data_IF_188956331802
#
_entry.id   IF_188956331802
#
_cell.length_a   1.000
_cell.length_b   1.000
_cell.length_c   1.000
_cell.angle_alpha   90.00
_cell.angle_beta   90.00
_cell.angle_gamma   90.00
#
_symmetry.space_group_name_H-M   'P 1'
#
loop_
_entity.id
_entity.type
_entity.pdbx_description
1 polymer ?
#
# COMPACT_ATOMS: atom_id res chain seq x y z
N UNK A 1 39.90 53.07 17.53
CA UNK A 1 38.40 53.63 17.67
C UNK A 1 37.61 52.75 16.51
N UNK A 2 36.84 52.02 17.02
CA UNK A 2 35.55 51.67 18.16
C UNK A 2 35.37 51.10 18.94
N UNK A 3 34.89 51.67 20.12
CA UNK A 3 33.81 50.30 21.12
C UNK A 3 32.63 50.70 20.70
N UNK A 4 31.80 49.76 19.96
CA UNK A 4 30.51 49.59 19.96
C UNK A 4 29.79 48.59 21.05
N UNK A 5 30.36 48.70 22.45
CA UNK A 5 28.89 49.92 23.16
C UNK A 5 27.95 48.62 23.33
N UNK A 6 27.78 47.55 24.22
CA UNK A 6 27.10 47.35 24.93
C UNK A 6 25.82 47.55 24.80
N UNK A 7 25.02 47.22 24.00
CA UNK A 7 23.08 48.05 24.58
C UNK A 7 22.59 46.57 25.14
N UNK A 8 22.67 46.90 26.43
CA UNK A 8 21.99 46.14 27.36
C UNK A 8 20.68 46.15 26.42
N UNK A 9 19.83 45.06 26.12
CA UNK A 9 18.50 44.83 25.69
C UNK A 9 17.77 44.92 27.04
N UNK A 10 17.52 45.85 27.16
CA UNK A 10 16.61 46.21 28.55
C UNK A 10 15.11 45.68 28.01
N UNK A 11 14.68 44.33 28.83
CA UNK A 11 13.34 43.53 28.79
C UNK A 11 12.59 44.40 28.53
N UNK A 12 11.89 44.85 27.80
CA UNK A 12 10.26 45.48 27.76
C UNK A 12 9.75 44.58 28.43
N UNK A 13 9.04 45.53 29.59
CA UNK A 13 8.06 44.21 30.46
C UNK A 13 6.72 44.13 29.74
N UNK A 14 6.27 44.88 28.62
CA UNK A 14 5.37 44.69 27.51
C UNK A 14 5.69 43.29 26.67
N UNK A 15 7.03 42.92 26.51
CA UNK A 15 7.04 41.66 25.76
C UNK A 15 6.88 40.45 26.47
N UNK A 16 7.19 40.27 27.92
CA UNK A 16 7.53 39.57 28.69
C UNK A 16 5.89 39.07 28.44
N UNK A 17 5.04 39.88 29.38
CA UNK A 17 3.19 39.55 29.52
C UNK A 17 3.13 38.81 27.94
N UNK A 18 3.10 39.18 26.68
CA UNK A 18 3.18 38.28 25.49
C UNK A 18 3.40 37.40 25.54
N UNK A 19 4.44 36.97 25.49
CA UNK A 19 5.12 35.65 25.71
C UNK A 19 4.47 34.70 26.71
N UNK A 20 4.52 35.32 28.01
CA UNK A 20 3.71 34.48 29.03
C UNK A 20 2.13 34.06 28.80
N UNK A 21 1.39 34.37 27.81
CA UNK A 21 0.52 34.23 27.13
C UNK A 21 0.03 33.05 26.22
N UNK A 22 1.21 32.38 25.84
CA UNK A 22 1.34 31.90 24.31
C UNK A 22 1.93 30.38 25.50
N UNK A 23 1.96 30.27 26.90
CA UNK A 23 2.36 29.08 27.62
C UNK A 23 1.12 28.14 28.07
N UNK A 24 0.01 28.22 27.82
CA UNK A 24 -1.08 27.95 28.66
C UNK A 24 -2.15 27.28 28.01
N UNK A 25 -1.82 26.14 26.61
CA UNK A 25 -3.01 24.66 26.35
C UNK A 25 -1.70 24.21 25.94
N UNK A 26 -1.99 23.14 26.81
CA UNK A 26 -1.07 21.79 27.15
C UNK A 26 -1.97 20.87 25.74
N UNK A 27 -1.23 19.80 24.80
CA UNK A 27 -1.52 18.85 24.30
C UNK A 27 -2.01 17.43 24.62
N UNK A 28 -2.72 17.90 25.82
CA UNK A 28 -3.30 16.55 26.31
C UNK A 28 -4.23 15.85 25.96
N UNK A 29 -4.93 16.76 25.29
CA UNK A 29 -6.30 16.18 24.73
C UNK A 29 -5.61 15.35 23.26
N UNK A 30 -5.05 16.24 22.10
CA UNK A 30 -4.39 15.54 20.98
C UNK A 30 -3.88 14.28 21.54
N UNK A 31 -3.05 14.20 22.49
CA UNK A 31 -2.27 12.90 23.02
C UNK A 31 -2.95 12.01 23.28
N UNK A 32 -4.19 11.71 23.91
CA UNK A 32 -5.41 10.73 23.72
C UNK A 32 -5.99 10.40 22.97
N UNK A 33 -6.41 11.40 22.02
CA UNK A 33 -7.04 11.03 20.55
C UNK A 33 -5.73 10.50 19.55
N UNK A 34 -4.72 10.75 19.80
CA UNK A 34 -3.43 10.30 18.71
C UNK A 34 -3.16 8.51 18.81
N UNK A 35 -3.56 8.54 20.43
CA UNK A 35 -3.32 7.28 21.30
C UNK A 35 -4.07 6.46 20.78
N UNK A 36 -5.81 6.94 20.84
CA UNK A 36 -6.55 6.01 20.40
C UNK A 36 -6.74 5.47 19.06
N UNK A 37 -6.70 6.72 18.21
CA UNK A 37 -7.01 6.42 16.71
C UNK A 37 -5.43 5.59 16.50
N UNK A 38 -4.62 5.01 16.72
CA UNK A 38 -3.27 4.62 16.53
C UNK A 38 -3.39 2.79 17.34
N UNK A 39 -4.35 3.04 18.07
CA UNK A 39 -4.93 1.24 18.41
C UNK A 39 -5.72 0.88 17.12
N UNK A 40 -6.51 1.60 17.13
CA UNK A 40 -7.69 1.46 16.07
C UNK A 40 -7.03 0.97 14.48
N UNK A 41 -6.04 1.86 14.30
CA UNK A 41 -5.85 2.19 12.99
C UNK A 41 -4.73 0.58 12.49
N UNK A 42 -4.27 0.13 14.20
CA UNK A 42 -3.43 -1.09 13.99
C UNK A 42 -3.98 -2.29 13.59
N UNK A 43 -5.40 -2.21 14.55
CA UNK A 43 -6.37 -3.66 14.14
C UNK A 43 -7.05 -3.22 13.12
N UNK A 44 -7.31 -2.56 12.32
CA UNK A 44 -7.71 -2.58 10.80
C UNK A 44 -6.78 -3.26 9.77
N UNK A 45 -5.43 -2.32 9.95
CA UNK A 45 -4.47 -3.02 9.09
C UNK A 45 -4.10 -4.19 9.62
N UNK A 46 -3.62 -4.89 10.49
CA UNK A 46 -3.73 -6.01 11.13
C UNK A 46 -4.60 -7.25 10.38
N UNK A 47 -6.04 -6.97 10.74
CA UNK A 47 -7.04 -7.65 10.19
C UNK A 47 -6.67 -7.72 8.57
N UNK A 48 -6.63 -6.75 7.72
CA UNK A 48 -6.15 -6.66 6.16
C UNK A 48 -4.85 -8.27 6.61
N UNK A 49 -3.44 -7.94 6.93
CA UNK A 49 -2.48 -8.59 6.99
C UNK A 49 -3.24 -10.07 7.45
N UNK A 50 -3.53 -10.32 8.35
CA UNK A 50 -4.49 -11.17 8.64
C UNK A 50 -5.01 -12.08 7.69
N UNK A 51 -5.86 -11.84 7.14
CA UNK A 51 -6.68 -12.11 5.98
C UNK A 51 -5.85 -12.31 5.12
N UNK A 52 -4.73 -11.71 4.06
CA UNK A 52 -3.67 -12.12 3.69
C UNK A 52 -2.91 -13.00 3.64
N UNK A 53 -2.76 -13.32 5.17
CA UNK A 53 -1.88 -14.29 5.64
C UNK A 53 -2.75 -16.28 5.53
N UNK A 54 -4.01 -15.64 5.45
CA UNK A 54 -5.27 -16.74 5.57
C UNK A 54 -4.85 -17.32 4.28
N UNK A 55 -5.35 -16.32 3.00
CA UNK A 55 -4.72 -16.66 1.68
C UNK A 55 -4.43 -17.54 1.37
N UNK A 56 -2.94 -17.07 1.83
CA UNK A 56 -1.66 -17.62 1.36
C UNK A 56 -1.08 -18.74 2.53
N UNK A 57 -1.59 -19.18 3.58
CA UNK A 57 -1.84 -20.21 4.16
C UNK A 57 -2.58 -21.29 3.37
N UNK A 58 -3.61 -21.00 3.00
CA UNK A 58 -4.96 -21.98 2.13
C UNK A 58 -3.40 -22.54 0.84
N UNK A 59 -3.44 -21.41 0.41
CA UNK A 59 -2.78 -21.92 -1.22
C UNK A 59 -1.67 -22.47 -1.22
N UNK A 60 -0.56 -22.52 -0.17
CA UNK A 60 0.73 -23.42 -0.21
C UNK A 60 0.00 -24.80 0.91
N UNK A 61 -0.85 -24.99 1.71
CA UNK A 61 -1.59 -25.88 2.41
C UNK A 61 -2.31 -27.11 1.56
N UNK A 62 -2.39 -26.43 0.39
CA UNK A 62 -3.29 -27.57 -0.37
C UNK A 62 -2.23 -27.94 -1.75
N UNK A 63 -1.52 -26.60 -2.15
CA UNK A 63 -0.48 -27.43 -3.25
C UNK A 63 0.57 -27.88 -3.28
N UNK A 64 0.81 -27.92 -1.50
CA UNK A 64 2.58 -28.94 -0.98
C UNK A 64 3.71 -27.85 -1.79
N UNK A 65 3.29 -27.09 -2.89
CA UNK A 65 4.28 -26.51 -3.80
C UNK A 65 4.37 -25.04 -3.33
N UNK A 66 5.94 -24.47 -3.46
CA UNK A 66 6.60 -23.27 -3.04
C UNK A 66 6.68 -22.13 -4.38
N UNK A 67 5.36 -21.76 -4.97
CA UNK A 67 5.21 -20.94 -5.50
C UNK A 67 5.89 -19.41 -5.74
N UNK A 68 7.00 -19.04 -6.69
CA UNK A 68 7.45 -18.05 -6.59
C UNK A 68 6.83 -16.81 -6.92
N UNK A 69 6.58 -17.66 -8.52
CA UNK A 69 5.74 -16.02 -9.17
C UNK A 69 4.81 -15.93 -8.72
N UNK A 70 4.30 -16.12 -7.53
CA UNK A 70 2.72 -15.58 -6.73
C UNK A 70 3.12 -13.92 -6.71
N UNK A 71 4.04 -13.07 -6.73
CA UNK A 71 4.70 -11.44 -6.74
C UNK A 71 3.74 -11.10 -7.97
N UNK A 72 4.35 -11.91 -9.19
CA UNK A 72 4.26 -11.69 -10.47
C UNK A 72 2.88 -11.81 -11.16
N UNK A 73 2.33 -13.00 -10.62
CA UNK A 73 1.24 -12.76 -10.86
C UNK A 73 -0.06 -11.27 -10.23
N UNK A 74 0.71 -11.37 -9.06
CA UNK A 74 -0.20 -10.13 -8.62
C UNK A 74 0.18 -8.91 -9.53
N UNK A 75 1.50 -8.53 -9.88
CA UNK A 75 1.91 -7.66 -10.53
C UNK A 75 1.04 -7.45 -11.89
N UNK A 76 1.00 -8.92 -12.42
CA UNK A 76 0.20 -8.54 -14.32
C UNK A 76 -1.61 -8.12 -13.36
N UNK A 77 -2.10 -8.36 -12.64
CA UNK A 77 -3.36 -8.43 -12.11
C UNK A 77 -3.39 -6.62 -11.70
N UNK A 78 -2.27 -6.01 -10.85
CA UNK A 78 -2.34 -4.47 -10.72
C UNK A 78 -2.39 -3.98 -12.14
N UNK A 79 -1.61 -4.24 -13.36
CA UNK A 79 -0.75 -3.80 -14.71
C UNK A 79 -2.59 -3.78 -15.22
N UNK A 80 -3.24 -5.04 -15.83
CA UNK A 80 -4.50 -4.78 -15.98
C UNK A 80 -5.27 -4.09 -15.59
N UNK A 81 -5.43 -3.65 -14.39
CA UNK A 81 -6.55 -2.71 -13.61
C UNK A 81 -5.97 -1.24 -13.96
N UNK A 82 -4.44 -0.84 -14.06
CA UNK A 82 -4.24 -0.09 -14.40
C UNK A 82 -4.58 0.30 -16.14
N UNK A 83 -4.46 -0.24 -16.73
CA UNK A 83 -4.83 -0.84 -18.03
C UNK A 83 -5.89 -0.54 -18.71
N UNK A 84 -7.15 -1.07 -17.69
CA UNK A 84 -8.58 -1.28 -17.84
C UNK A 84 -9.24 0.31 -17.29
N UNK A 85 -8.45 0.99 -16.27
CA UNK A 85 -8.58 2.59 -15.58
C UNK A 85 -7.86 3.59 -17.05
N UNK A 86 -7.03 3.21 -17.72
CA UNK A 86 -5.85 4.36 -19.18
C UNK A 86 -7.10 3.92 -20.06
N UNK A 87 -7.90 3.13 -20.22
CA UNK A 87 -8.09 2.90 -21.93
C UNK A 87 -9.96 3.41 -21.60
N UNK A 88 -10.74 2.86 -20.63
CA UNK A 88 -12.11 3.10 -20.29
C UNK A 88 -12.17 4.13 -19.29
N UNK A 89 -11.41 5.15 -18.75
CA UNK A 89 -11.50 5.88 -17.82
C UNK A 89 -12.86 5.16 -16.60
N UNK A 90 -12.87 3.60 -16.38
CA UNK A 90 -13.59 3.13 -15.12
C UNK A 90 -13.13 3.28 -14.43
N UNK A 91 -13.94 3.89 -12.97
CA UNK A 91 -13.66 3.54 -11.77
C UNK A 91 -12.63 2.18 -10.93
N UNK A 92 -11.77 2.31 -10.47
CA UNK A 92 -10.92 1.34 -9.60
C UNK A 92 -12.11 0.64 -9.00
N UNK A 93 -12.67 0.99 -8.71
CA UNK A 93 -14.00 -0.18 -7.94
C UNK A 93 -14.82 -1.10 -8.59
N UNK A 94 -15.04 -0.92 -9.88
CA UNK A 94 -15.57 -1.30 -11.25
C UNK A 94 -14.60 -2.21 -11.39
N UNK A 95 -13.30 -1.96 -11.56
CA UNK A 95 -12.57 -2.21 -12.72
C UNK A 95 -12.30 -3.63 -11.93
N UNK A 96 -12.41 -3.69 -10.60
CA UNK A 96 -11.80 -5.01 -10.23
C UNK A 96 -13.24 -6.49 -10.64
N UNK A 97 -14.35 -5.94 -10.68
CA UNK A 97 -15.36 -7.01 -11.04
C UNK A 97 -15.07 -7.32 -12.93
N UNK A 98 -13.83 -6.59 -13.00
CA UNK A 98 -13.72 -7.35 -14.43
C UNK A 98 -12.23 -7.54 -14.46
N UNK A 99 -11.08 -6.85 -13.94
CA UNK A 99 -9.98 -7.73 -13.81
C UNK A 99 -9.99 -9.31 -13.15
N UNK A 100 -10.73 -9.40 -12.08
CA UNK A 100 -10.76 -10.59 -11.41
C UNK A 100 -11.48 -11.69 -12.07
N UNK A 101 -12.36 -11.93 -12.93
CA UNK A 101 -12.62 -12.68 -13.95
C UNK A 101 -11.49 -13.11 -15.07
N UNK A 102 -11.32 -12.21 -15.41
CA UNK A 102 -9.62 -11.69 -16.38
C UNK A 102 -8.62 -12.49 -16.14
N UNK A 103 -8.11 -12.07 -14.45
CA UNK A 103 -7.23 -13.02 -13.83
C UNK A 103 -7.38 -13.90 -13.37
N UNK A 104 -8.47 -14.71 -13.10
CA UNK A 104 -8.88 -16.40 -12.89
C UNK A 104 -8.44 -16.76 -14.15
N UNK A 105 -8.77 -17.15 -15.16
CA UNK A 105 -9.07 -17.50 -16.35
C UNK A 105 -7.33 -17.32 -16.74
N UNK A 106 -7.09 -16.47 -16.91
CA UNK A 106 -5.32 -16.23 -17.14
C UNK A 106 -4.57 -16.80 -16.19
N UNK A 107 -4.80 -16.67 -14.63
CA UNK A 107 -4.09 -17.76 -14.23
C UNK A 107 -4.63 -18.91 -14.37
N UNK A 108 -5.69 -19.32 -14.29
CA UNK A 108 -5.92 -20.85 -14.66
C UNK A 108 -5.03 -21.68 -15.45
N UNK A 109 -5.67 -20.85 -16.84
CA UNK A 109 -4.88 -21.03 -18.04
C UNK A 109 -2.93 -21.20 -17.53
N UNK A 110 -2.25 -20.95 -16.49
CA UNK A 110 -1.12 -21.15 -16.62
C UNK A 110 -0.59 -22.32 -15.89
N UNK A 111 -1.91 -22.03 -14.73
CA UNK A 111 -1.84 -23.03 -13.68
C UNK A 111 -1.85 -24.33 -14.80
N UNK A 112 -2.68 -24.45 -15.30
CA UNK A 112 -2.90 -25.96 -16.33
C UNK A 112 -1.80 -26.78 -17.15
N UNK A 113 -1.61 -25.09 -17.80
CA UNK A 113 -0.08 -25.57 -18.69
C UNK A 113 1.60 -25.42 -18.06
N UNK A 114 1.49 -24.99 -16.85
CA UNK A 114 3.14 -24.81 -16.33
C UNK A 114 2.91 -25.82 -15.03
N UNK A 115 1.83 -25.35 -13.91
CA UNK A 115 1.62 -25.68 -12.44
C UNK A 115 2.03 -27.52 -12.99
N UNK A 116 0.49 -27.88 -14.14
CA UNK A 116 -0.15 -29.24 -13.96
C UNK A 116 1.06 -30.29 -14.55
N UNK A 117 1.91 -29.20 -15.36
CA UNK A 117 3.17 -30.03 -16.30
C UNK A 117 4.66 -30.33 -14.95
N UNK A 118 4.46 -29.41 -13.89
CA UNK A 118 5.10 -29.66 -12.97
C UNK A 118 4.86 -30.13 -11.35
N UNK A 119 4.03 -30.25 -11.17
CA UNK A 119 3.33 -31.20 -10.18
C UNK A 119 4.08 -32.94 -10.40
N UNK A 120 4.66 -33.07 -11.14
CA UNK A 120 5.26 -34.56 -11.80
C UNK A 120 6.62 -34.60 -11.63
N UNK A 121 7.29 -33.15 -11.25
CA UNK A 121 9.07 -33.07 -11.26
C UNK A 121 9.08 -33.03 -9.92
N UNK A 122 10.51 -33.19 -9.56
CA UNK A 122 11.27 -33.40 -7.90
C UNK A 122 11.15 -31.73 -7.67
N UNK A 123 11.17 -31.36 -6.59
CA UNK A 123 11.09 -30.06 -5.91
C UNK A 123 11.96 -28.67 -6.34
N UNK A 124 12.96 -29.31 -6.64
CA UNK A 124 14.03 -28.48 -7.02
C UNK A 124 14.02 -28.17 -8.42
N UNK A 125 13.38 -28.78 -8.84
CA UNK A 125 13.20 -28.06 -10.45
C UNK A 125 11.36 -27.44 -10.53
N UNK A 126 10.72 -27.27 -9.29
CA UNK A 126 9.80 -26.66 -9.12
C UNK A 126 9.95 -25.24 -8.84
N UNK A 127 10.81 -24.83 -7.91
CA UNK A 127 11.34 -23.33 -7.70
C UNK A 127 12.10 -23.39 -8.93
N UNK A 128 13.07 -23.95 -9.38
CA UNK A 128 13.68 -23.14 -10.92
C UNK A 128 12.89 -22.53 -11.37
N UNK A 129 11.77 -23.89 -12.30
CA UNK A 129 10.67 -23.08 -13.11
C UNK A 129 9.53 -22.13 -12.68
N UNK A 130 9.53 -21.94 -11.41
CA UNK A 130 8.68 -20.76 -10.93
C UNK A 130 9.38 -19.50 -11.15
N UNK A 131 10.33 -19.39 -10.21
CA UNK A 131 11.75 -18.57 -10.90
C UNK A 131 11.64 -17.89 -12.09
N UNK A 132 12.07 -18.93 -12.77
CA UNK A 132 12.30 -18.76 -14.16
C UNK A 132 11.29 -18.29 -14.85
N UNK A 133 9.67 -18.59 -14.58
CA UNK A 133 8.16 -18.44 -15.19
C UNK A 133 8.39 -16.78 -14.61
N UNK A 134 8.53 -16.31 -13.29
CA UNK A 134 8.41 -14.99 -12.61
C UNK A 134 9.61 -14.16 -13.39
N UNK A 135 10.75 -14.49 -13.79
CA UNK A 135 11.65 -13.43 -14.35
C UNK A 135 11.26 -13.45 -15.81
N UNK A 136 10.51 -14.83 -16.53
CA UNK A 136 9.97 -14.46 -18.01
C UNK A 136 8.81 -13.01 -17.89
N UNK A 137 7.85 -13.34 -17.06
CA UNK A 137 6.74 -12.24 -16.46
C UNK A 137 7.09 -11.00 -16.58
N UNK A 138 8.44 -10.90 -15.86
CA UNK A 138 8.72 -9.86 -14.87
C UNK A 138 9.22 -9.20 -16.37
N UNK A 139 10.07 -9.34 -17.00
CA UNK A 139 10.83 -9.05 -18.26
C UNK A 139 9.51 -8.44 -19.56
N UNK A 140 8.90 -9.42 -19.40
CA UNK A 140 7.79 -9.30 -20.42
C UNK A 140 7.00 -8.27 -20.45
N UNK A 141 6.39 -7.74 -18.80
CA UNK A 141 5.96 -6.81 -18.61
C UNK A 141 6.61 -5.55 -18.65
N UNK A 142 8.12 -5.50 -18.56
CA UNK A 142 9.42 -4.23 -18.45
C UNK A 142 9.16 -4.16 -20.03
N UNK A 143 9.16 -4.88 -20.76
CA UNK A 143 8.95 -4.89 -22.27
C UNK A 143 7.70 -4.07 -22.70
N UNK A 144 6.58 -4.51 -22.36
CA UNK A 144 5.79 -3.84 -22.92
C UNK A 144 5.20 -2.73 -22.43
N UNK A 145 5.75 -2.87 -21.10
CA UNK A 145 5.57 -1.51 -20.09
C UNK A 145 6.75 -0.66 -19.84
N UNK A 146 7.35 0.36 -20.15
CA UNK A 146 8.66 0.86 -19.42
C UNK A 146 8.80 0.61 -18.12
N UNK A 147 9.59 0.99 -17.38
CA UNK A 147 9.75 0.79 -15.66
C UNK A 147 9.99 2.06 -15.18
N UNK A 148 8.67 2.84 -15.39
CA UNK A 148 8.29 3.79 -14.28
C UNK A 148 6.57 3.03 -13.56
N UNK A 149 7.12 3.73 -12.42
CA UNK A 149 5.97 3.51 -11.42
C UNK A 149 4.97 4.45 -11.66
N UNK A 150 3.77 3.57 -11.99
CA UNK A 150 2.44 3.76 -12.22
C UNK A 150 1.65 3.99 -10.89
N UNK A 151 1.07 5.37 -10.76
CA UNK A 151 0.16 4.73 -9.57
C UNK A 151 -1.26 5.98 -9.72
N UNK A 152 -2.40 5.10 -9.72
CA UNK A 152 -3.72 5.45 -9.52
C UNK A 152 -3.78 6.88 -9.09
N UNK A 153 -4.43 8.00 -9.30
CA UNK A 153 -4.83 9.24 -8.90
C UNK A 153 -6.04 9.15 -8.98
N UNK A 154 -6.83 8.73 -8.13
CA UNK A 154 -8.45 8.64 -8.03
C UNK A 154 -8.90 9.87 -7.16
N UNK A 155 -10.17 10.37 -7.41
CA UNK A 155 -10.43 11.28 -6.35
C UNK A 155 -10.92 11.18 -4.97
N UNK A 156 -10.68 9.97 -4.93
CA UNK A 156 -11.02 9.03 -3.43
C UNK A 156 -9.87 8.52 -2.90
N UNK A 157 -8.45 8.81 -3.65
CA UNK A 157 -7.25 8.78 -2.88
C UNK A 157 -6.80 9.35 -1.58
N UNK A 158 -7.53 10.70 -2.11
CA UNK A 158 -7.06 12.28 -1.61
C UNK A 158 -8.12 12.91 -0.29
N UNK A 159 -9.08 12.02 -0.80
CA UNK A 159 -10.32 12.52 0.30
C UNK A 159 -10.39 11.78 1.77
N UNK A 160 -9.71 12.71 2.70
CA UNK A 160 -9.95 12.20 3.93
C UNK A 160 -11.39 12.84 4.66
N UNK A 161 -11.85 12.19 5.01
CA UNK A 161 -13.37 13.16 5.64
C UNK A 161 -13.22 13.17 7.39
N UNK A 162 -12.78 13.82 7.34
CA UNK A 162 -12.75 14.72 8.77
C UNK A 162 -14.19 14.10 10.20
N UNK A 163 -14.29 12.94 10.56
CA UNK A 163 -15.65 13.30 11.55
C UNK A 163 -15.33 13.66 12.62
N UNK A 164 -15.47 14.19 13.42
CA UNK A 164 -15.49 15.00 14.41
C UNK A 164 -13.93 14.62 15.30
N UNK A 165 -12.54 15.16 14.78
CA UNK A 165 -11.49 14.85 15.17
C UNK A 165 -10.41 13.95 14.76
N UNK A 166 -11.32 13.02 14.05
CA UNK A 166 -10.30 11.71 14.10
C UNK A 166 -9.95 11.91 12.13
N UNK A 167 -9.04 11.56 11.67
CA UNK A 167 -9.15 11.95 10.16
C UNK A 167 -9.04 10.11 9.86
N UNK A 168 -9.89 9.51 9.32
CA UNK A 168 -10.22 8.16 8.49
C UNK A 168 -9.54 8.56 7.22
N UNK A 169 -8.52 8.06 6.71
CA UNK A 169 -8.45 8.06 5.13
C UNK A 169 -9.61 6.78 4.92
N UNK A 170 -10.50 7.43 3.43
CA UNK A 170 -11.48 6.61 2.89
C UNK A 170 -11.05 5.34 2.41
N UNK A 171 -9.73 5.08 2.12
CA UNK A 171 -8.86 4.35 1.40
C UNK A 171 -8.88 2.78 2.56
N UNK A 172 -9.06 3.18 4.06
CA UNK A 172 -9.32 1.74 4.66
C UNK A 172 -10.44 1.79 5.40
N UNK A 173 -11.34 2.51 5.16
CA UNK A 173 -12.98 2.34 5.32
C UNK A 173 -13.57 1.28 4.36
N UNK A 174 -13.53 1.41 2.91
CA UNK A 174 -13.63 0.46 1.86
C UNK A 174 -12.43 -0.98 2.00
#
# INVERSE_FOLDING_TARGET
MRRIKGERISAHPALRATLSRSRGRGPSRSLCEWRSSSSLYGILIGGVYALIGIGLTIIFGVMRIINFAHGELLMLGMYATYYLFSLFHVDPFLSIFITMPLMFFFGAFLQKIVINRTLAAPPQNQILLTIGLGLIMSNSVMLAFTSDYKILSTKYSSSSVRIMGISISLPLMI
#
